data_IF_894395868909
#
_entry.id   IF_894395868909
#
_cell.length_a   1.000
_cell.length_b   1.000
_cell.length_c   1.000
_cell.angle_alpha   90.00
_cell.angle_beta   90.00
_cell.angle_gamma   90.00
#
_symmetry.space_group_name_H-M   'P 1'
#
loop_
_entity.id
_entity.type
_entity.pdbx_description
1 polymer ?
#
# COMPACT_ATOMS: atom_id res chain seq x y z
N UNK A 1 13.10 -14.52 -17.59
CA UNK A 1 14.67 -13.83 -16.53
C UNK A 1 15.04 -12.63 -16.87
N UNK A 2 15.47 -12.11 -18.30
CA UNK A 2 16.07 -10.76 -18.00
C UNK A 2 15.64 -9.61 -17.51
N UNK A 3 13.62 -9.79 -17.42
CA UNK A 3 13.21 -8.84 -16.75
C UNK A 3 12.64 -9.02 -15.51
N UNK A 4 12.97 -9.87 -14.93
CA UNK A 4 12.81 -10.08 -13.41
C UNK A 4 14.33 -9.38 -12.57
N UNK A 5 15.55 -9.89 -13.94
CA UNK A 5 16.45 -9.13 -13.55
C UNK A 5 16.91 -8.41 -13.27
N UNK A 6 16.57 -7.04 -14.12
CA UNK A 6 16.61 -5.89 -14.76
C UNK A 6 15.28 -4.85 -13.39
N UNK A 7 14.43 -5.52 -13.66
CA UNK A 7 13.32 -4.93 -12.52
C UNK A 7 14.17 -5.23 -10.52
N UNK A 8 15.16 -6.30 -10.61
CA UNK A 8 15.82 -6.31 -9.13
C UNK A 8 16.12 -5.46 -9.42
N UNK A 9 17.46 -5.12 -10.04
CA UNK A 9 18.94 -4.78 -10.09
C UNK A 9 18.15 -2.97 -9.73
N UNK A 10 16.99 -2.61 -10.50
CA UNK A 10 16.64 -1.27 -10.44
C UNK A 10 15.60 -0.90 -9.23
N UNK A 11 15.00 -1.86 -8.74
CA UNK A 11 14.19 -2.08 -7.42
C UNK A 11 14.51 -2.81 -6.30
N UNK A 12 15.61 -2.95 -6.24
CA UNK A 12 16.64 -3.84 -5.00
C UNK A 12 15.68 -4.07 -3.86
N UNK A 13 14.67 -2.81 -3.44
CA UNK A 13 14.48 -2.71 -1.82
C UNK A 13 13.44 -3.74 -2.21
N UNK A 14 12.24 -3.49 -2.12
CA UNK A 14 10.98 -4.03 -2.54
C UNK A 14 11.77 -5.59 -2.51
N UNK A 15 12.85 -6.42 -3.33
CA UNK A 15 13.27 -7.65 -3.54
C UNK A 15 13.38 -8.17 -2.19
N UNK A 16 14.06 -7.13 -1.59
CA UNK A 16 14.53 -7.18 0.28
C UNK A 16 13.58 -7.72 1.03
N UNK A 17 12.49 -6.61 0.56
CA UNK A 17 11.73 -6.96 1.49
C UNK A 17 10.38 -8.40 1.72
N UNK A 18 10.22 -8.71 -0.08
CA UNK A 18 8.93 -9.79 -0.23
C UNK A 18 9.40 -10.80 0.66
N UNK A 19 10.87 -11.16 0.68
CA UNK A 19 10.72 -12.65 1.42
C UNK A 19 10.06 -12.71 3.07
N UNK A 20 10.36 -11.89 3.89
CA UNK A 20 9.82 -11.51 4.71
C UNK A 20 8.35 -11.71 5.00
N UNK A 21 8.05 -11.26 3.89
CA UNK A 21 6.49 -10.62 3.71
C UNK A 21 5.75 -11.85 3.26
N UNK A 22 6.20 -13.59 2.22
CA UNK A 22 5.75 -14.26 2.21
C UNK A 22 6.22 -15.27 3.37
N UNK A 23 7.10 -15.26 3.79
CA UNK A 23 7.16 -15.97 5.37
C UNK A 23 6.00 -16.13 6.00
N UNK A 24 5.47 -14.21 6.31
CA UNK A 24 4.24 -14.29 7.15
C UNK A 24 3.20 -15.10 6.81
N UNK A 25 3.12 -15.39 5.32
CA UNK A 25 2.13 -16.02 5.09
C UNK A 25 1.90 -17.64 5.61
N UNK A 26 2.96 -18.29 6.09
CA UNK A 26 2.94 -19.71 6.05
C UNK A 26 2.82 -19.82 8.06
N UNK A 27 2.47 -18.83 8.65
CA UNK A 27 3.00 -18.89 10.32
C UNK A 27 1.35 -19.23 10.96
N UNK A 28 1.83 -19.80 11.93
CA UNK A 28 0.80 -20.18 12.76
C UNK A 28 -0.15 -19.02 13.37
N UNK A 29 -1.29 -18.75 13.62
CA UNK A 29 -1.85 -17.94 14.54
C UNK A 29 -1.35 -17.49 15.80
N UNK A 30 -0.71 -18.01 16.41
CA UNK A 30 0.19 -17.85 17.32
C UNK A 30 1.05 -16.88 17.64
N UNK A 31 2.11 -17.02 16.55
CA UNK A 31 3.49 -16.95 16.29
C UNK A 31 3.08 -15.57 15.43
N UNK A 32 2.05 -15.80 14.39
CA UNK A 32 1.32 -14.16 13.43
C UNK A 32 0.65 -12.95 14.72
N UNK A 33 0.11 -13.51 15.98
CA UNK A 33 -0.39 -12.94 16.72
C UNK A 33 0.92 -12.30 17.70
N UNK A 34 1.69 -12.90 18.05
CA UNK A 34 3.02 -12.70 18.83
C UNK A 34 3.81 -11.43 17.70
N UNK A 35 4.11 -11.97 16.17
CA UNK A 35 4.56 -10.50 15.96
C UNK A 35 3.99 -9.67 15.58
N UNK A 36 2.71 -9.81 15.41
CA UNK A 36 1.70 -8.62 15.34
C UNK A 36 1.82 -7.21 16.37
N UNK A 37 1.70 -8.04 17.41
CA UNK A 37 1.51 -7.70 18.73
C UNK A 37 3.28 -7.00 19.12
N UNK A 38 4.86 -7.25 18.77
CA UNK A 38 5.29 -6.67 18.10
C UNK A 38 5.62 -5.82 17.64
N UNK A 39 5.30 -6.01 16.03
CA UNK A 39 4.92 -4.71 15.30
C UNK A 39 4.36 -3.44 16.01
N UNK A 40 3.04 -3.66 16.52
CA UNK A 40 2.20 -2.71 17.12
C UNK A 40 3.35 -1.91 18.34
N UNK A 41 4.01 -2.54 19.38
CA UNK A 41 4.76 -2.06 20.29
C UNK A 41 6.22 -1.27 19.53
N UNK A 42 6.56 -1.76 18.79
CA UNK A 42 7.41 -0.92 17.71
C UNK A 42 6.93 0.05 17.07
N UNK A 43 5.72 0.27 16.88
CA UNK A 43 5.72 1.45 16.11
C UNK A 43 4.98 2.17 16.12
N UNK A 44 4.04 2.29 17.30
CA UNK A 44 3.43 3.02 18.54
C UNK A 44 4.90 3.58 19.51
N UNK A 45 5.56 2.71 19.89
CA UNK A 45 7.36 3.41 20.59
C UNK A 45 7.97 4.43 19.85
N UNK A 46 7.82 4.34 17.91
CA UNK A 46 8.83 4.62 17.52
C UNK A 46 8.16 6.11 16.94
N UNK A 47 5.93 5.94 16.84
CA UNK A 47 5.67 7.29 16.45
C UNK A 47 6.14 8.44 17.56
N UNK A 48 5.71 7.49 18.82
CA UNK A 48 6.13 8.59 20.05
C UNK A 48 7.58 9.44 19.95
N UNK A 49 8.39 8.61 19.98
CA UNK A 49 9.83 9.35 20.04
C UNK A 49 10.17 10.31 19.11
N UNK A 50 9.23 9.91 17.99
CA UNK A 50 9.76 10.58 16.58
C UNK A 50 8.89 11.35 15.81
N UNK A 51 7.72 12.22 16.31
CA UNK A 51 6.29 12.94 15.74
C UNK A 51 6.10 13.53 17.15
N UNK A 52 5.80 14.86 16.69
CA UNK A 52 5.02 15.42 18.10
C UNK A 52 3.94 15.08 18.42
N UNK A 53 2.81 15.47 17.34
CA UNK A 53 1.81 14.71 17.61
C UNK A 53 1.46 13.33 18.07
N UNK A 54 2.26 12.27 17.78
CA UNK A 54 1.73 11.06 18.56
C UNK A 54 2.73 11.28 19.93
N UNK A 55 3.90 11.86 20.42
CA UNK A 55 4.29 12.23 21.60
C UNK A 55 3.26 12.85 22.70
N UNK A 56 2.35 13.91 22.37
CA UNK A 56 1.42 14.25 23.12
C UNK A 56 0.41 13.67 23.03
N UNK A 57 -0.04 12.93 21.84
CA UNK A 57 -1.26 12.03 22.14
C UNK A 57 -1.37 11.10 22.95
N UNK A 58 0.40 10.41 22.96
CA UNK A 58 0.45 8.93 23.65
C UNK A 58 0.81 8.93 25.17
N UNK A 59 1.35 10.47 25.56
CA UNK A 59 1.84 10.93 26.72
C UNK A 59 0.80 10.59 27.73
N UNK A 60 1.23 9.60 29.18
CA UNK A 60 0.95 8.90 30.03
C UNK A 60 -0.65 8.25 29.44
N UNK A 61 -0.95 7.80 28.45
CA UNK A 61 -1.96 6.34 28.04
C UNK A 61 -1.44 5.53 27.27
N UNK A 62 0.32 5.35 26.94
CA UNK A 62 0.45 4.36 26.84
C UNK A 62 2.03 4.39 27.77
N UNK A 63 1.75 3.21 28.63
CA UNK A 63 3.07 2.57 29.60
C UNK A 63 4.00 2.52 28.95
N UNK A 64 5.27 3.01 30.09
CA UNK A 64 6.79 2.63 29.67
C UNK A 64 7.37 0.99 29.16
N UNK A 65 6.63 0.16 29.60
CA UNK A 65 6.91 -1.46 29.29
C UNK A 65 6.78 -1.42 28.23
N UNK A 66 6.38 -0.99 26.87
CA UNK A 66 6.74 -1.28 25.56
C UNK A 66 5.42 -1.88 24.67
N UNK A 67 4.56 -2.66 25.97
CA UNK A 67 3.62 -3.33 25.78
C UNK A 67 2.21 -2.48 25.47
N UNK A 68 1.99 -2.32 23.96
CA UNK A 68 0.90 -1.45 23.90
C UNK A 68 -0.53 -2.70 23.51
N UNK A 69 -1.59 -2.16 24.23
CA UNK A 69 -3.05 -2.78 24.39
C UNK A 69 -3.60 -1.75 22.74
N UNK A 70 -4.26 -2.58 21.98
CA UNK A 70 -4.70 -1.67 21.27
C UNK A 70 -6.08 -0.82 21.48
N UNK A 71 -6.73 -0.83 22.24
CA UNK A 71 -7.96 -0.14 23.02
C UNK A 71 -7.71 0.97 23.61
N UNK A 72 -6.22 1.72 24.14
CA UNK A 72 -5.58 2.54 24.33
C UNK A 72 -4.88 3.52 23.06
N UNK A 73 -5.41 3.03 22.22
CA UNK A 73 -4.84 3.79 20.83
C UNK A 73 -5.93 4.41 20.31
N UNK A 74 -6.29 5.86 20.57
CA UNK A 74 -7.23 6.66 20.42
C UNK A 74 -7.51 6.60 18.52
N UNK A 75 -8.88 6.78 18.08
CA UNK A 75 -9.12 6.54 16.78
C UNK A 75 -8.43 7.60 16.19
N UNK A 76 -7.94 7.84 15.06
CA UNK A 76 -7.47 8.99 14.09
C UNK A 76 -8.05 9.67 13.03
N UNK A 77 -9.11 10.67 13.50
CA UNK A 77 -9.84 11.25 12.37
C UNK A 77 -8.89 11.89 10.91
N UNK A 78 -9.73 12.01 9.92
CA UNK A 78 -9.16 12.85 8.93
C UNK A 78 -9.45 14.13 9.14
N UNK A 79 -9.67 14.82 10.15
CA UNK A 79 -9.77 16.20 10.75
C UNK A 79 -8.64 16.33 11.32
N UNK A 80 -7.90 15.31 12.50
CA UNK A 80 -6.62 15.27 12.96
C UNK A 80 -5.52 15.39 12.19
N UNK A 81 -5.45 14.23 11.19
CA UNK A 81 -4.23 14.10 10.41
C UNK A 81 -4.33 15.94 9.53
N UNK A 82 -5.77 16.71 8.91
CA UNK A 82 -5.30 17.69 8.69
C UNK A 82 -4.94 18.97 9.26
N UNK A 83 -5.22 18.91 10.08
CA UNK A 83 -4.76 19.59 11.40
C UNK A 83 -3.32 19.61 12.03
N UNK A 84 -3.01 18.41 11.90
CA UNK A 84 -1.61 18.14 12.52
C UNK A 84 -0.50 17.38 11.53
N UNK A 85 -0.82 17.39 10.27
CA UNK A 85 0.05 16.60 9.37
C UNK A 85 1.42 16.90 9.58
N UNK A 86 1.96 18.05 9.51
CA UNK A 86 3.23 18.34 9.58
C UNK A 86 3.75 17.60 11.25
N UNK A 87 3.32 18.04 12.15
CA UNK A 87 3.32 17.08 13.61
C UNK A 87 3.31 16.02 13.46
N UNK A 88 2.67 15.02 12.66
CA UNK A 88 2.95 13.63 12.47
C UNK A 88 3.87 13.61 11.76
N UNK A 89 4.90 13.94 11.23
CA UNK A 89 5.91 13.86 10.19
C UNK A 89 7.03 13.42 11.37
N UNK A 90 8.21 12.57 11.18
CA UNK A 90 9.09 12.14 11.47
C UNK A 90 10.39 13.18 11.43
N UNK A 91 10.15 14.14 12.99
CA UNK A 91 11.41 14.84 13.35
C UNK A 91 13.03 14.71 12.48
N UNK A 92 13.24 13.68 12.58
CA UNK A 92 14.75 12.93 12.46
C UNK A 92 15.04 12.84 10.47
N UNK A 93 14.05 12.67 9.68
CA UNK A 93 13.80 12.74 8.30
C UNK A 93 15.07 13.70 7.98
N UNK A 94 15.86 13.24 6.88
CA UNK A 94 16.61 14.20 6.19
C UNK A 94 15.74 15.20 4.87
N UNK A 95 15.56 16.49 4.86
CA UNK A 95 14.94 17.18 4.01
C UNK A 95 15.03 16.77 2.75
N UNK A 96 14.15 16.61 2.18
CA UNK A 96 13.82 15.86 0.65
C UNK A 96 14.02 14.66 0.71
N UNK A 97 13.84 13.51 1.62
CA UNK A 97 13.48 12.10 1.80
C UNK A 97 12.32 11.67 2.05
N UNK A 98 11.18 12.97 1.66
CA UNK A 98 10.05 12.38 1.79
C UNK A 98 9.36 12.98 1.04
N UNK A 99 7.95 12.75 0.64
CA UNK A 99 7.01 13.39 -0.19
C UNK A 99 5.88 13.47 -0.13
N UNK A 100 4.92 14.67 -0.28
CA UNK A 100 3.58 14.96 -0.14
C UNK A 100 2.98 14.15 -1.22
N UNK A 101 2.02 13.28 -0.37
CA UNK A 101 0.88 12.37 -1.02
C UNK A 101 -0.65 12.78 -0.66
N UNK A 102 -1.53 12.50 -1.80
CA UNK A 102 -2.24 12.69 -1.75
C UNK A 102 -3.52 11.64 -1.81
N UNK A 103 -4.68 11.54 -0.92
CA UNK A 103 -5.93 10.79 -0.93
C UNK A 103 -6.36 10.85 -2.47
N UNK A 104 -6.74 9.63 -3.25
CA UNK A 104 -7.95 9.94 -4.17
C UNK A 104 -9.33 9.84 -3.21
N UNK A 105 -10.12 10.71 -3.52
CA UNK A 105 -11.40 10.10 -3.55
C UNK A 105 -12.92 11.04 -3.62
N UNK A 106 -14.08 10.60 -3.94
CA UNK A 106 -15.26 10.81 -4.46
C UNK A 106 -15.86 12.24 -3.60
N UNK A 107 -15.01 12.07 -2.69
CA UNK A 107 -15.70 13.17 -1.73
C UNK A 107 -15.08 14.89 -1.89
N UNK A 108 -14.60 15.13 -2.85
CA UNK A 108 -13.93 16.14 -3.30
C UNK A 108 -12.27 16.65 -2.72
N UNK A 109 -12.08 16.45 -1.24
CA UNK A 109 -10.77 16.92 -1.20
C UNK A 109 -10.18 16.00 -0.45
N UNK A 110 -8.94 16.32 -1.61
CA UNK A 110 -7.76 15.06 -1.02
C UNK A 110 -7.14 14.75 0.08
N UNK A 111 -7.12 14.27 0.78
CA UNK A 111 -6.05 13.84 2.09
C UNK A 111 -4.62 14.19 2.23
N UNK A 112 -3.62 14.82 2.41
CA UNK A 112 -2.21 15.03 2.40
C UNK A 112 -1.85 14.82 3.58
N UNK A 113 -0.87 13.76 3.01
CA UNK A 113 0.34 13.27 3.86
C UNK A 113 1.79 12.92 3.33
N UNK A 114 2.59 12.77 4.53
CA UNK A 114 3.87 12.64 3.90
C UNK A 114 4.37 11.35 4.11
N UNK A 115 4.98 10.70 3.30
CA UNK A 115 5.88 9.33 3.11
C UNK A 115 7.05 9.57 2.49
N UNK A 116 7.67 8.44 2.84
CA UNK A 116 8.63 7.93 2.35
C UNK A 116 8.98 7.27 1.24
N UNK A 117 9.96 6.58 0.32
CA UNK A 117 10.21 5.82 -0.54
C UNK A 117 10.60 4.47 0.15
N UNK A 118 10.56 4.30 1.50
CA UNK A 118 11.20 2.92 1.89
C UNK A 118 9.44 2.31 2.34
N UNK A 119 8.39 3.24 2.37
CA UNK A 119 6.98 3.30 2.44
C UNK A 119 6.51 2.92 1.36
N UNK A 120 7.21 3.15 -0.06
CA UNK A 120 6.79 2.81 -1.23
C UNK A 120 7.25 1.70 -1.85
N UNK A 121 8.76 0.96 -1.49
CA UNK A 121 8.96 0.12 -2.17
C UNK A 121 8.21 -1.41 -0.97
N UNK A 122 7.96 -1.06 0.23
CA UNK A 122 7.06 -1.93 1.34
C UNK A 122 5.92 -2.14 0.48
N UNK A 123 5.36 -1.15 0.18
CA UNK A 123 4.08 -1.51 -0.78
C UNK A 123 3.91 -2.48 -1.39
N UNK A 124 4.87 -1.24 -2.66
CA UNK A 124 5.16 -2.91 -3.65
C UNK A 124 5.41 -4.04 -3.48
N UNK A 125 5.78 -4.32 -2.32
CA UNK A 125 6.59 -5.61 -2.39
C UNK A 125 5.35 -6.30 -1.67
N UNK A 126 4.24 -6.26 -0.97
CA UNK A 126 3.20 -5.96 -0.38
C UNK A 126 2.04 -6.58 -1.97
N UNK A 127 2.28 -5.56 -2.54
CA UNK A 127 1.64 -5.86 -3.78
C UNK A 127 1.83 -6.51 -4.39
N UNK A 128 3.38 -7.04 -4.64
CA UNK A 128 3.85 -8.16 -5.13
C UNK A 128 3.28 -9.47 -4.95
N UNK A 129 3.46 -9.98 -3.24
CA UNK A 129 2.91 -10.92 -2.98
C UNK A 129 1.72 -11.42 -3.19
N UNK A 130 0.58 -10.72 -3.30
CA UNK A 130 -0.93 -10.43 -2.93
C UNK A 130 -0.59 -10.51 -5.17
N UNK A 131 0.03 -10.81 -5.83
CA UNK A 131 -0.11 -10.84 -6.93
C UNK A 131 0.42 -12.44 -7.28
N UNK A 132 1.11 -12.45 -6.63
CA UNK A 132 1.63 -14.36 -6.67
C UNK A 132 0.74 -15.20 -6.29
N UNK A 133 -0.57 -14.84 -5.69
CA UNK A 133 -1.89 -15.62 -5.19
C UNK A 133 -2.48 -15.99 -7.03
N UNK A 134 -2.20 -14.84 -7.75
CA UNK A 134 -3.02 -15.63 -9.05
C UNK A 134 -1.64 -16.39 -10.12
N UNK A 135 -0.84 -16.38 -9.16
CA UNK A 135 0.18 -17.05 -10.48
C UNK A 135 1.11 -15.91 -11.10
N UNK A 136 1.19 -14.87 -11.18
CA UNK A 136 1.79 -13.78 -11.52
C UNK A 136 3.62 -14.00 -11.26
N UNK A 137 4.59 -13.49 -12.16
CA UNK A 137 5.67 -13.10 -11.32
C UNK A 137 6.26 -12.05 -11.44
N UNK A 138 7.20 -11.70 -10.70
CA UNK A 138 8.00 -10.48 -10.80
C UNK A 138 8.86 -10.35 -12.19
N UNK A 139 8.12 -9.32 -12.91
CA UNK A 139 8.96 -8.71 -14.21
C UNK A 139 7.88 -9.71 -15.28
N UNK A 140 6.50 -10.08 -15.25
CA UNK A 140 5.58 -10.52 -15.67
C UNK A 140 4.58 -9.14 -16.15
N UNK A 141 3.76 -9.36 -17.46
CA UNK A 141 2.93 -7.93 -17.60
C UNK A 141 2.14 -7.58 -16.51
N UNK A 142 1.80 -6.63 -15.94
CA UNK A 142 0.52 -6.49 -15.46
C UNK A 142 -0.43 -5.54 -16.19
N UNK A 143 -1.35 -5.67 -16.71
CA UNK A 143 -2.81 -4.73 -16.57
C UNK A 143 -3.89 -4.96 -16.12
N UNK A 144 -3.61 -3.24 -15.62
CA UNK A 144 -4.47 -2.73 -14.29
C UNK A 144 -6.13 -1.94 -15.14
N UNK A 145 -6.65 -2.28 -14.83
CA UNK A 145 -8.13 -1.66 -15.05
C UNK A 145 -8.59 -1.02 -13.79
N UNK A 146 -8.35 0.62 -13.84
CA UNK A 146 -8.79 1.53 -13.21
C UNK A 146 -9.82 2.51 -13.67
N UNK A 147 -11.19 2.58 -13.02
CA UNK A 147 -12.67 3.27 -13.71
C UNK A 147 -12.60 4.69 -12.81
N UNK A 148 -11.48 5.50 -12.89
CA UNK A 148 -11.61 6.87 -12.63
C UNK A 148 -12.30 7.55 -13.52
N UNK A 149 -13.17 8.58 -13.25
CA UNK A 149 -14.34 8.82 -14.38
C UNK A 149 -13.22 9.92 -15.40
N UNK A 150 -11.69 10.32 -14.68
CA UNK A 150 -10.69 10.65 -15.76
C UNK A 150 -10.54 9.78 -17.11
N UNK A 151 -10.29 8.37 -16.70
CA UNK A 151 -9.91 7.41 -17.43
C UNK A 151 -10.85 7.15 -18.47
N UNK A 152 -11.78 7.27 -18.27
CA UNK A 152 -12.95 6.94 -19.42
C UNK A 152 -12.87 7.69 -20.85
N UNK A 153 -12.25 8.77 -20.92
CA UNK A 153 -11.63 9.61 -22.07
C UNK A 153 -10.81 9.10 -22.95
N UNK A 154 -10.04 7.94 -22.46
CA UNK A 154 -8.81 7.33 -22.71
C UNK A 154 -8.51 6.07 -22.99
N UNK A 155 -10.21 5.17 -22.87
CA UNK A 155 -9.96 4.01 -22.77
C UNK A 155 -9.07 2.76 -23.75
N UNK A 156 -8.19 3.64 -24.63
CA UNK A 156 -7.67 2.75 -26.35
C UNK A 156 -6.42 2.00 -25.90
N UNK A 157 -5.67 2.40 -25.19
CA UNK A 157 -4.55 2.32 -24.83
C UNK A 157 -3.71 1.74 -23.76
N UNK A 158 -3.20 0.29 -23.81
CA UNK A 158 -2.92 -0.66 -22.38
C UNK A 158 -2.22 -1.75 -23.18
N UNK A 159 -1.03 -1.82 -23.87
CA UNK A 159 0.11 -2.20 -23.25
C UNK A 159 1.39 -1.54 -23.02
N UNK A 160 1.99 -1.79 -21.98
CA UNK A 160 3.35 -0.28 -21.51
C UNK A 160 4.20 -1.40 -21.64
N UNK A 161 5.44 -1.91 -21.53
CA UNK A 161 6.55 -2.44 -21.59
C UNK A 161 7.35 -1.38 -20.31
N UNK A 162 7.85 -1.88 -19.28
CA UNK A 162 8.85 -1.68 -18.44
C UNK A 162 8.36 -0.29 -17.44
N UNK A 163 8.15 -0.38 -16.49
CA UNK A 163 8.95 -0.56 -15.20
C UNK A 163 9.37 0.92 -14.94
N UNK A 164 8.56 1.80 -14.92
CA UNK A 164 8.77 3.10 -14.32
C UNK A 164 7.21 3.99 -14.49
N UNK A 165 6.51 4.24 -13.75
CA UNK A 165 5.48 5.08 -13.57
C UNK A 165 5.66 6.44 -14.19
N UNK A 166 6.18 6.86 -15.66
CA UNK A 166 6.38 8.54 -16.29
C UNK A 166 4.95 7.58 -17.45
N UNK A 167 3.75 8.95 -16.99
CA UNK A 167 2.81 9.03 -17.82
C UNK A 167 3.11 9.20 -19.46
N UNK A 168 2.82 8.00 -20.33
CA UNK A 168 3.50 8.37 -22.01
C UNK A 168 2.70 8.61 -22.81
N UNK A 169 2.31 9.88 -23.08
CA UNK A 169 1.51 10.42 -24.73
C UNK A 169 1.61 8.98 -25.73
N UNK A 170 0.67 9.14 -26.04
CA UNK A 170 0.33 9.03 -27.66
C UNK A 170 0.72 6.98 -28.19
N UNK A 171 -0.43 6.38 -28.13
CA UNK A 171 -0.58 5.46 -29.49
C UNK A 171 -0.77 4.13 -29.54
N UNK A 172 -1.49 3.14 -29.35
CA UNK A 172 -2.00 1.97 -30.52
C UNK A 172 -1.64 0.89 -30.46
N UNK A 173 -2.67 0.25 -30.27
CA UNK A 173 -3.74 -1.27 -30.68
C UNK A 173 -3.19 -2.72 -30.35
N UNK A 174 -4.26 -3.63 -29.69
CA UNK A 174 -4.73 -5.10 -29.77
C UNK A 174 -4.23 -6.14 -29.70
N UNK A 175 -4.43 -6.96 -28.81
CA UNK A 175 -5.25 -7.96 -28.95
C UNK A 175 -5.64 -8.93 -27.75
N UNK A 176 -6.54 -9.29 -27.49
CA UNK A 176 -7.39 -9.97 -26.64
C UNK A 176 -6.61 -11.46 -26.07
N UNK A 177 -6.47 -11.75 -25.19
CA UNK A 177 -6.06 -13.24 -24.60
C UNK A 177 -7.07 -13.51 -23.05
N UNK A 178 -8.06 -14.26 -23.00
CA UNK A 178 -8.97 -14.70 -22.25
C UNK A 178 -8.04 -15.87 -21.31
N UNK A 179 -7.73 -16.03 -20.54
CA UNK A 179 -7.07 -17.47 -20.14
C UNK A 179 -8.04 -17.84 -19.15
N UNK A 180 -8.37 -18.92 -18.89
CA UNK A 180 -9.53 -19.84 -17.84
C UNK A 180 -8.34 -20.21 -16.67
N UNK A 181 -9.12 -19.64 -15.60
CA UNK A 181 -8.04 -20.26 -14.18
C UNK A 181 -8.43 -21.62 -14.00
N UNK A 182 -7.87 -22.05 -13.19
CA UNK A 182 -7.54 -23.84 -13.12
C UNK A 182 -8.76 -24.34 -12.15
N UNK A 183 -9.49 -24.77 -12.34
CA UNK A 183 -11.00 -25.95 -12.14
C UNK A 183 -10.30 -26.20 -10.78
N UNK A 184 -11.22 -25.98 -9.66
CA UNK A 184 -11.57 -26.30 -8.36
C UNK A 184 -11.33 -25.05 -7.44
N UNK A 185 -10.58 -23.73 -7.67
CA UNK A 185 -10.79 -22.87 -7.01
C UNK A 185 -12.21 -21.70 -7.04
N UNK A 186 -13.02 -21.41 -6.26
CA UNK A 186 -14.53 -20.22 -6.33
C UNK A 186 -13.44 -19.10 -6.94
N UNK A 187 -14.13 -18.20 -8.01
CA UNK A 187 -13.65 -16.84 -8.28
C UNK A 187 -13.77 -15.69 -7.06
N UNK A 188 -12.20 -15.51 -6.42
CA UNK A 188 -12.23 -14.58 -5.31
C UNK A 188 -12.35 -13.07 -5.85
N UNK A 189 -14.08 -12.80 -6.22
CA UNK A 189 -14.27 -11.46 -6.00
C UNK A 189 -13.36 -10.66 -4.87
N UNK A 190 -12.36 -10.11 -4.86
CA UNK A 190 -11.61 -8.63 -4.36
C UNK A 190 -12.47 -7.53 -5.07
N UNK A 191 -13.66 -7.09 -4.34
CA UNK A 191 -14.31 -6.10 -4.65
C UNK A 191 -13.34 -4.98 -3.72
N UNK A 192 -12.41 -3.95 -4.08
CA UNK A 192 -12.23 -2.89 -3.38
C UNK A 192 -12.81 -1.56 -3.85
N UNK A 193 -14.18 -1.48 -3.91
CA UNK A 193 -14.76 -0.60 -4.17
C UNK A 193 -16.73 -0.78 -3.54
N UNK A 194 -16.80 0.66 -2.88
CA UNK A 194 -18.31 0.09 -2.25
C UNK A 194 -19.34 -0.05 -3.16
N UNK A 195 -20.16 -1.13 -2.74
CA UNK A 195 -21.73 -1.25 -3.96
C UNK A 195 -22.30 0.34 -3.14
N UNK A 196 -22.83 1.16 -3.93
CA UNK A 196 -24.07 1.82 -4.07
C UNK A 196 -25.29 0.96 -4.51
N UNK A 197 -26.03 0.61 -3.54
CA UNK A 197 -27.04 0.25 -4.20
C UNK A 197 -28.17 1.55 -4.47
N UNK A 198 -28.69 2.05 -5.42
CA UNK A 198 -29.94 2.92 -6.00
C UNK A 198 -31.37 1.75 -6.20
N UNK A 199 -32.13 1.60 -5.05
CA UNK A 199 -33.30 1.19 -5.53
C UNK A 199 -34.17 2.16 -5.73
N UNK A 200 -34.25 2.07 -7.01
CA UNK A 200 -35.95 3.18 -7.47
C UNK A 200 -37.02 2.06 -7.68
N UNK A 201 -37.86 2.47 -6.61
CA UNK A 201 -39.28 1.59 -6.90
C UNK A 201 -39.96 2.21 -5.78
#
# INVERSE_FOLDING_TARGET
MIRQWLHRRYRPQRYALLPGLLENERLDAETLQRRQQQAIDEMVRFAMENTDYYAEQYAGRIGRTGLVQIEQLPLLTREQVIANRDRMRNRNLRPGSYRLGHTGGSTGTPLAFWYDDHKIELMRAGMMRGYRWSGWRPGEKILNFWGARQDLKRVFDLVKDFGTSESPKSTRSSTTHWCPGRPGHPAFRHNIASSLRLHTG
#
